data_IF_873100290831
#
_entry.id   IF_873100290831
#
_cell.length_a   1.000
_cell.length_b   1.000
_cell.length_c   1.000
_cell.angle_alpha   90.00
_cell.angle_beta   90.00
_cell.angle_gamma   90.00
#
_symmetry.space_group_name_H-M   'P 1'
#
loop_
_entity.id
_entity.type
_entity.pdbx_description
1 polymer ?
#
# COMPACT_ATOMS: atom_id res chain seq x y z
N UNK A 1 19.81 -3.00 -1.50
CA UNK A 1 20.98 -2.95 0.00
C UNK A 1 20.32 -1.95 0.06
N UNK A 2 20.32 -1.78 1.84
CA UNK A 2 20.23 -0.33 2.37
C UNK A 2 21.63 0.58 1.68
N UNK A 3 22.92 -0.33 2.08
CA UNK A 3 23.77 0.79 1.59
C UNK A 3 24.74 0.35 0.24
N UNK A 4 25.62 1.28 -0.36
CA UNK A 4 26.31 1.23 -2.33
C UNK A 4 27.35 0.05 -1.68
N UNK A 5 27.68 -0.38 -0.90
CA UNK A 5 28.46 -1.62 -0.80
C UNK A 5 27.85 -2.28 0.50
N UNK A 6 27.87 -3.84 0.00
CA UNK A 6 26.88 -5.06 0.82
C UNK A 6 27.84 -4.58 2.34
N UNK A 7 26.46 -4.27 3.14
CA UNK A 7 26.93 -4.33 4.85
C UNK A 7 25.36 -4.61 5.66
N UNK A 8 24.53 -5.41 4.28
CA UNK A 8 23.34 -5.48 5.08
C UNK A 8 23.51 -6.61 5.88
N UNK A 9 22.46 -7.25 6.99
CA UNK A 9 22.97 -8.74 7.98
C UNK A 9 21.45 -8.67 8.44
N UNK A 10 21.48 -10.14 7.78
CA UNK A 10 20.15 -10.72 7.68
C UNK A 10 19.36 -10.92 9.14
N UNK A 11 19.94 -10.53 10.11
CA UNK A 11 19.76 -10.41 11.93
C UNK A 11 18.98 -9.27 12.06
N UNK A 12 19.61 -8.10 11.39
CA UNK A 12 19.06 -7.01 11.73
C UNK A 12 17.98 -6.42 11.36
N UNK A 13 16.98 -6.36 12.70
CA UNK A 13 15.44 -6.49 12.96
C UNK A 13 15.34 -4.85 13.20
N UNK A 14 16.54 -3.81 13.09
CA UNK A 14 16.04 -2.18 12.97
C UNK A 14 14.82 -2.11 12.82
N UNK A 15 14.32 -0.65 13.60
CA UNK A 15 13.23 -0.35 13.15
C UNK A 15 12.81 0.53 12.07
N UNK A 16 14.13 0.97 11.40
CA UNK A 16 13.54 1.67 10.12
C UNK A 16 13.93 1.03 8.50
N UNK A 17 12.76 1.25 7.75
CA UNK A 17 13.08 0.58 6.33
C UNK A 17 13.52 1.74 5.29
N UNK A 18 14.54 2.61 5.84
CA UNK A 18 14.09 3.77 4.93
C UNK A 18 14.81 3.62 3.47
N UNK A 19 15.60 2.29 3.28
CA UNK A 19 15.84 1.74 2.10
C UNK A 19 14.97 1.28 1.50
N UNK A 20 13.64 1.27 1.92
CA UNK A 20 11.96 0.46 1.14
C UNK A 20 10.80 1.85 1.44
N UNK A 21 12.22 3.10 1.20
CA UNK A 21 11.08 4.13 0.69
C UNK A 21 10.38 4.63 -0.23
N UNK A 22 10.97 3.67 -1.02
CA UNK A 22 10.66 3.99 -2.99
C UNK A 22 9.56 2.87 -3.22
N UNK A 23 9.36 1.68 -2.13
CA UNK A 23 8.04 0.83 -2.05
C UNK A 23 7.14 1.47 -1.58
N UNK A 24 6.94 2.43 -0.24
CA UNK A 24 6.28 2.96 0.21
C UNK A 24 6.47 3.69 1.09
N UNK A 25 6.50 5.04 1.15
CA UNK A 25 5.07 5.77 0.73
C UNK A 25 5.33 6.23 -0.58
N UNK A 26 6.73 6.33 -1.51
CA UNK A 26 6.68 6.72 -2.61
C UNK A 26 6.24 5.22 -4.09
N UNK A 27 6.75 5.44 -4.85
CA UNK A 27 6.33 4.58 -5.88
C UNK A 27 7.31 4.36 -6.67
N UNK A 28 8.85 4.22 -6.74
CA UNK A 28 9.94 4.33 -7.18
C UNK A 28 10.21 2.77 -7.19
N UNK A 29 9.90 2.09 -6.63
CA UNK A 29 9.96 0.44 -6.62
C UNK A 29 8.81 -0.13 -7.16
N UNK A 30 7.53 0.45 -6.65
CA UNK A 30 6.69 -0.16 -6.55
C UNK A 30 6.20 -0.30 -8.38
N UNK A 31 6.34 0.93 -8.77
CA UNK A 31 6.43 1.35 -10.66
C UNK A 31 7.17 1.73 -11.26
N UNK A 32 8.38 0.45 -10.73
CA UNK A 32 9.45 0.21 -11.76
C UNK A 32 9.21 -0.71 -12.84
N UNK A 33 9.48 0.28 -13.79
CA UNK A 33 9.40 -0.09 -15.19
C UNK A 33 9.62 -1.94 -15.75
N UNK A 34 8.68 -1.93 -16.31
CA UNK A 34 8.58 -3.87 -16.67
C UNK A 34 9.68 -3.86 -17.63
N UNK A 35 9.94 -3.07 -18.68
CA UNK A 35 11.03 -3.07 -19.10
C UNK A 35 12.70 -2.97 -18.77
N UNK A 36 13.03 -2.72 -17.59
CA UNK A 36 13.77 -2.54 -16.54
C UNK A 36 14.54 -1.20 -16.27
N UNK A 37 15.42 -0.90 -15.81
CA UNK A 37 16.44 0.47 -16.32
C UNK A 37 17.71 -0.17 -16.78
N UNK A 38 18.36 0.89 -16.96
CA UNK A 38 19.64 1.26 -17.34
C UNK A 38 20.86 -0.09 -16.85
N UNK A 39 19.82 -0.34 -15.26
CA UNK A 39 21.26 -1.27 -14.76
C UNK A 39 20.67 -3.20 -15.19
N UNK A 40 19.28 -3.25 -15.65
CA UNK A 40 19.31 -4.42 -16.63
C UNK A 40 18.59 -5.15 -15.16
N UNK A 41 18.37 -4.81 -14.10
CA UNK A 41 17.25 -5.06 -13.26
C UNK A 41 15.70 -5.52 -13.94
N UNK A 42 14.78 -6.46 -13.57
CA UNK A 42 13.85 -6.22 -14.17
C UNK A 42 12.59 -5.72 -12.19
N UNK A 43 11.67 -5.32 -12.66
CA UNK A 43 10.70 -4.44 -11.29
C UNK A 43 10.52 -5.84 -10.92
N UNK A 44 9.81 -7.37 -11.57
CA UNK A 44 10.05 -8.45 -10.34
C UNK A 44 11.13 -8.83 -9.65
N UNK A 45 12.35 -9.01 -9.66
CA UNK A 45 13.64 -8.59 -9.43
C UNK A 45 13.86 -7.91 -8.14
N UNK A 46 13.34 -6.82 -8.56
CA UNK A 46 13.40 -5.67 -7.63
C UNK A 46 12.16 -5.82 -6.04
N UNK A 47 11.35 -5.44 -6.92
CA UNK A 47 9.85 -6.51 -5.98
C UNK A 47 10.33 -7.55 -5.05
N UNK A 48 11.37 -8.68 -5.34
CA UNK A 48 11.42 -9.80 -4.79
C UNK A 48 12.93 -9.18 -3.77
N UNK A 49 13.51 -8.38 -4.14
CA UNK A 49 14.92 -8.03 -3.03
C UNK A 49 13.96 -7.14 -2.08
N UNK A 50 13.05 -6.37 -2.33
CA UNK A 50 12.48 -5.47 -1.47
C UNK A 50 12.11 -6.21 -0.99
N UNK A 51 11.39 -7.10 -0.90
CA UNK A 51 10.29 -8.41 0.06
C UNK A 51 11.18 -9.26 0.55
N UNK A 52 12.69 -9.65 0.47
CA UNK A 52 13.44 -10.38 0.87
C UNK A 52 14.25 -9.57 2.63
N UNK A 53 14.49 -8.18 1.79
CA UNK A 53 15.17 -6.90 3.03
C UNK A 53 13.71 -6.54 3.87
N UNK A 54 12.53 -6.89 3.83
CA UNK A 54 11.13 -6.53 4.85
C UNK A 54 11.36 -7.63 5.35
N UNK A 55 11.34 -9.25 4.88
CA UNK A 55 11.13 -10.38 5.82
C UNK A 55 12.58 -10.26 6.75
N UNK A 56 13.88 -9.85 6.02
CA UNK A 56 15.11 -10.16 7.12
C UNK A 56 14.93 -8.79 8.38
N UNK A 57 14.03 -7.46 8.05
CA UNK A 57 13.55 -6.84 9.20
C UNK A 57 12.56 -7.30 9.86
N UNK A 58 11.75 -8.52 9.73
CA UNK A 58 11.38 -9.06 10.94
C UNK A 58 10.05 -8.08 10.81
N UNK A 59 8.85 -8.42 11.72
CA UNK A 59 7.51 -7.83 11.72
C UNK A 59 7.43 -6.78 12.74
N UNK A 60 8.52 -6.38 13.23
CA UNK A 60 8.91 -5.02 14.90
C UNK A 60 8.97 -5.80 16.55
N UNK A 61 8.92 -7.38 16.13
CA UNK A 61 9.17 -7.84 17.25
C UNK A 61 10.72 -7.69 18.00
N UNK A 62 11.36 -6.80 17.65
CA UNK A 62 12.93 -6.79 17.44
C UNK A 62 13.27 -6.03 18.65
N UNK A 63 14.22 -5.95 19.54
CA UNK A 63 15.03 -5.38 20.66
C UNK A 63 14.52 -3.93 20.24
N UNK A 64 15.21 -3.51 19.13
CA UNK A 64 15.77 -2.22 18.68
C UNK A 64 13.80 -1.58 17.79
N UNK A 65 13.23 -2.83 17.81
CA UNK A 65 12.00 -2.05 17.46
C UNK A 65 10.78 -2.78 18.03
N UNK A 66 9.39 -2.46 17.92
CA UNK A 66 8.70 -2.86 18.72
C UNK A 66 7.78 -1.64 18.91
N UNK A 67 7.70 -0.09 18.19
CA UNK A 67 7.14 0.59 18.06
C UNK A 67 5.80 0.53 17.00
N UNK A 68 4.67 1.63 17.60
CA UNK A 68 3.81 1.04 16.37
C UNK A 68 3.81 1.33 15.24
N UNK A 69 4.66 2.73 14.72
CA UNK A 69 4.73 3.06 13.23
C UNK A 69 5.60 2.54 12.73
N UNK A 70 6.30 1.66 13.13
CA UNK A 70 7.13 0.39 12.38
C UNK A 70 6.52 -0.46 11.84
N UNK A 71 5.97 -1.13 12.83
CA UNK A 71 4.75 -2.35 12.38
C UNK A 71 3.84 -1.89 11.35
N UNK A 72 3.49 -0.74 11.23
CA UNK A 72 2.26 -0.04 10.42
C UNK A 72 3.23 0.24 9.32
N UNK A 73 4.11 0.65 9.49
CA UNK A 73 4.81 0.42 7.81
C UNK A 73 5.09 -0.61 7.55
N UNK A 74 5.66 -1.56 8.10
CA UNK A 74 5.94 -2.86 7.53
C UNK A 74 4.90 -3.52 6.73
N UNK A 75 3.77 -3.14 7.53
CA UNK A 75 2.40 -3.74 6.81
C UNK A 75 1.59 -3.01 5.74
N UNK A 76 2.53 -2.11 5.57
CA UNK A 76 1.90 -1.11 4.80
C UNK A 76 2.52 -1.72 3.05
N UNK A 77 4.38 -2.08 3.35
CA UNK A 77 4.97 -2.67 2.80
C UNK A 77 4.60 -3.58 2.15
N UNK A 78 3.75 -4.41 2.97
CA UNK A 78 3.16 -5.95 2.52
C UNK A 78 2.20 -5.82 1.71
N UNK A 79 1.72 -4.79 2.11
CA UNK A 79 0.31 -4.31 1.31
C UNK A 79 0.62 -3.98 -0.44
N UNK A 80 2.23 -2.96 -0.21
CA UNK A 80 2.29 -2.88 -1.67
C UNK A 80 2.86 -3.91 -2.11
N UNK A 81 3.02 -4.81 -1.69
CA UNK A 81 3.64 -6.05 -2.43
C UNK A 81 2.82 -6.72 -2.87
N UNK A 82 1.29 -6.68 -2.61
CA UNK A 82 0.05 -7.32 -2.78
C UNK A 82 0.15 -8.74 -2.10
N UNK A 83 0.73 -8.86 -0.65
CA UNK A 83 0.86 -9.83 0.30
C UNK A 83 -0.08 -9.42 1.77
N UNK A 84 -1.35 -9.63 1.15
CA UNK A 84 -2.61 -9.83 2.27
C UNK A 84 -2.52 -10.16 3.28
N UNK A 85 -2.13 -11.48 3.46
CA UNK A 85 -1.93 -12.45 5.09
C UNK A 85 -0.32 -11.58 5.94
N UNK A 86 0.33 -11.54 4.97
CA UNK A 86 1.31 -10.79 5.82
C UNK A 86 1.11 -9.08 6.08
N UNK A 87 0.28 -8.38 5.12
CA UNK A 87 0.02 -7.08 5.85
C UNK A 87 -0.52 -7.48 7.29
N UNK A 88 -1.98 -8.01 6.75
CA UNK A 88 -2.97 -8.81 7.45
C UNK A 88 -2.60 -9.46 9.20
N UNK A 89 -1.39 -9.99 9.11
CA UNK A 89 -0.73 -10.62 10.23
C UNK A 89 0.12 -9.66 11.23
N UNK A 90 1.19 -8.11 10.79
CA UNK A 90 1.77 -7.29 11.02
C UNK A 90 0.85 -6.47 10.97
N UNK A 91 -0.08 -5.82 10.62
CA UNK A 91 -1.16 -5.31 11.44
C UNK A 91 -2.09 -5.12 12.19
N UNK A 92 -2.05 -6.47 11.95
CA UNK A 92 -3.09 -7.08 13.70
C UNK A 92 -2.20 -6.76 14.84
N UNK A 93 -1.02 -7.68 14.50
CA UNK A 93 -0.30 -7.48 15.59
C UNK A 93 0.03 -5.90 16.42
N UNK A 94 0.13 -4.67 15.35
CA UNK A 94 0.35 -3.70 15.47
C UNK A 94 -0.92 -3.14 16.01
N UNK A 95 -2.01 -3.21 15.81
CA UNK A 95 -3.17 -3.14 16.62
C UNK A 95 -3.43 -3.61 17.53
N UNK A 96 -3.07 -4.53 17.83
CA UNK A 96 -3.23 -5.36 19.34
C UNK A 96 -2.13 -5.22 19.80
N UNK A 97 -1.01 -4.32 19.63
CA UNK A 97 0.21 -4.08 21.12
C UNK A 97 0.09 -2.75 21.21
N UNK A 98 0.21 -1.79 20.15
CA UNK A 98 0.51 -0.46 20.01
C UNK A 98 -0.53 0.10 19.76
N UNK A 99 -1.68 0.13 20.87
CA UNK A 99 -2.79 1.14 21.10
C UNK A 99 -3.73 0.66 22.41
N UNK A 100 -3.55 2.03 22.85
CA UNK A 100 -4.04 1.72 24.51
C UNK A 100 -5.43 1.71 23.88
N UNK A 101 -6.04 2.03 25.84
CA UNK A 101 -7.42 1.39 25.87
C UNK A 101 -8.49 2.91 24.87
N UNK A 102 -7.91 4.06 24.75
CA UNK A 102 -7.84 5.12 24.32
C UNK A 102 -7.94 4.99 22.57
N UNK A 103 -7.23 4.08 21.89
CA UNK A 103 -6.76 3.84 20.57
C UNK A 103 -5.51 4.75 20.62
N UNK A 104 -4.74 5.49 21.57
CA UNK A 104 -3.89 6.19 20.85
C UNK A 104 -2.69 5.46 20.97
N UNK A 105 -1.94 5.22 19.37
CA UNK A 105 -0.46 4.92 19.12
C UNK A 105 0.34 4.93 20.41
N UNK A 106 0.99 3.75 21.10
CA UNK A 106 1.89 3.47 21.80
C UNK A 106 3.45 3.30 21.41
N UNK A 107 4.52 4.00 21.39
CA UNK A 107 5.98 4.07 21.04
C UNK A 107 6.58 2.80 21.94
N UNK A 108 6.62 2.59 22.89
CA UNK A 108 6.76 0.87 24.17
C UNK A 108 5.35 0.52 24.57
N UNK A 109 4.80 -0.52 24.32
CA UNK A 109 3.66 -1.09 24.37
C UNK A 109 3.81 -1.49 25.45
N UNK A 110 4.75 -2.20 26.23
CA UNK A 110 5.23 -2.94 27.14
C UNK A 110 6.06 -2.30 28.26
N UNK A 111 5.95 -0.80 28.18
CA UNK A 111 6.77 -0.04 29.09
C UNK A 111 5.76 0.28 30.49
N UNK A 112 5.98 0.41 31.57
CA UNK A 112 4.92 0.82 32.55
C UNK A 112 4.56 2.06 32.31
N UNK A 113 5.17 2.94 31.60
CA UNK A 113 4.78 4.07 31.42
C UNK A 113 4.67 4.78 29.50
N UNK A 114 4.00 3.71 28.81
CA UNK A 114 4.45 4.32 27.53
C UNK A 114 3.72 5.08 26.54
N UNK A 115 4.62 5.96 26.07
CA UNK A 115 4.74 7.02 25.39
C UNK A 115 3.78 7.37 24.06
N UNK A 116 2.48 8.04 24.35
CA UNK A 116 1.86 8.68 23.06
C UNK A 116 2.90 8.78 22.17
N UNK A 117 2.38 8.27 20.61
CA UNK A 117 3.54 8.92 19.43
C UNK A 117 2.07 8.95 18.25
N UNK A 118 1.54 9.57 17.55
CA UNK A 118 0.46 9.76 16.72
C UNK A 118 0.72 9.25 15.50
N UNK A 119 2.21 8.96 14.79
CA UNK A 119 2.17 8.29 13.59
C UNK A 119 1.81 7.50 13.44
N UNK A 120 1.73 6.06 14.32
CA UNK A 120 0.72 4.83 13.86
C UNK A 120 -0.73 5.23 13.61
N UNK A 121 -1.27 6.01 14.30
CA UNK A 121 -2.55 6.10 14.21
C UNK A 121 -2.83 6.93 12.77
N UNK A 122 -2.03 7.81 12.34
CA UNK A 122 -1.96 8.54 10.85
C UNK A 122 -2.01 8.04 9.78
N UNK A 123 -1.00 6.58 10.25
CA UNK A 123 -0.61 5.57 9.07
C UNK A 123 -1.85 4.36 9.02
N UNK A 124 -2.73 4.26 10.22
CA UNK A 124 -3.28 2.91 9.83
C UNK A 124 -4.17 3.10 8.58
N UNK A 125 -4.99 4.44 8.37
CA UNK A 125 -5.81 4.48 7.33
C UNK A 125 -5.34 4.21 5.93
N UNK A 126 -3.78 4.70 6.08
CA UNK A 126 -3.15 5.11 5.38
C UNK A 126 -2.86 3.43 4.74
N UNK A 127 -2.49 2.79 5.63
CA UNK A 127 -2.07 0.98 5.22
C UNK A 127 -3.31 0.04 4.25
N UNK A 128 -4.61 0.70 5.88
CA UNK A 128 -5.47 0.14 5.51
C UNK A 128 -6.20 0.08 3.83
N UNK A 129 -5.91 1.57 3.61
CA UNK A 129 -6.61 2.00 1.83
C UNK A 129 -5.01 1.25 1.35
N UNK A 130 -3.57 1.71 1.19
CA UNK A 130 -3.14 0.99 0.57
C UNK A 130 -2.86 -0.75 0.34
N UNK A 131 -3.60 -1.41 1.30
CA UNK A 131 -4.21 -3.17 0.78
C UNK A 131 -5.69 -3.53 0.19
N UNK A 132 -6.43 -2.12 0.03
CA UNK A 132 -7.59 -2.61 -0.20
C UNK A 132 -7.71 -1.65 -2.21
N UNK A 133 -6.76 -0.41 -2.41
CA UNK A 133 -6.47 0.40 -3.31
C UNK A 133 -5.24 0.94 -3.50
N UNK A 134 -4.82 0.69 -4.36
CA UNK A 134 -3.49 1.37 -5.01
C UNK A 134 -3.73 2.20 -6.49
N UNK A 135 -2.92 3.26 -6.46
CA UNK A 135 -3.46 4.08 -7.73
C UNK A 135 -2.12 4.86 -7.64
N UNK A 136 -0.45 4.42 -7.75
CA UNK A 136 0.68 5.49 -8.28
C UNK A 136 0.21 6.56 -9.16
N UNK A 137 1.00 7.32 -8.49
CA UNK A 137 1.06 8.52 -10.42
C UNK A 137 2.29 8.00 -11.18
N UNK A 138 2.17 8.42 -12.28
CA UNK A 138 2.91 8.37 -13.33
C UNK A 138 3.68 9.63 -13.44
N UNK A 139 5.05 10.16 -14.08
CA UNK A 139 5.67 11.15 -14.49
C UNK A 139 4.93 11.68 -15.79
N UNK A 140 4.10 11.21 -16.75
CA UNK A 140 3.10 11.90 -17.55
C UNK A 140 2.11 11.71 -17.73
N UNK A 141 0.84 12.17 -18.11
CA UNK A 141 -0.31 12.01 -18.62
C UNK A 141 -0.67 11.11 -19.86
N UNK A 142 0.52 10.86 -20.69
CA UNK A 142 0.44 10.19 -21.53
C UNK A 142 0.27 8.46 -21.46
N UNK A 143 0.87 8.42 -19.51
CA UNK A 143 1.08 7.15 -19.23
C UNK A 143 -0.49 6.79 -18.38
N UNK A 144 -0.79 5.53 -18.79
CA UNK A 144 -1.63 5.26 -18.14
C UNK A 144 -2.09 5.47 -16.28
N UNK A 145 -2.98 5.92 -15.87
CA UNK A 145 -2.66 5.30 -14.13
C UNK A 145 -3.89 4.16 -14.32
N UNK A 146 -2.83 3.51 -13.30
CA UNK A 146 -3.16 2.23 -12.98
C UNK A 146 -3.92 2.17 -11.57
N UNK A 147 -5.02 1.70 -11.54
CA UNK A 147 -6.32 1.85 -10.44
C UNK A 147 -6.28 0.30 -9.98
N UNK A 148 -5.51 -0.07 -8.97
CA UNK A 148 -5.44 -1.75 -8.47
C UNK A 148 -6.32 -1.87 -6.98
N UNK A 149 -7.51 -3.01 -7.68
CA UNK A 149 -8.35 -2.77 -6.43
C UNK A 149 -8.18 -4.18 -5.62
N UNK A 150 -8.31 -4.23 -4.63
CA UNK A 150 -8.33 -4.72 -3.56
C UNK A 150 -6.48 -6.16 -3.50
N UNK A 151 -5.11 -5.03 -3.62
CA UNK A 151 -4.34 -5.64 -4.16
C UNK A 151 -3.56 -6.70 -3.27
N UNK A 152 -4.07 -6.51 -1.73
CA UNK A 152 -3.49 -7.16 -0.63
C UNK A 152 -4.75 -7.70 0.17
N UNK A 153 -6.19 -7.96 -0.26
CA UNK A 153 -7.38 -8.33 0.98
C UNK A 153 -6.60 -9.33 1.32
N UNK A 154 -6.79 -9.55 2.88
CA UNK A 154 -6.34 -10.58 3.90
C UNK A 154 -7.68 -11.35 3.72
N UNK A 155 -7.52 -12.67 3.61
CA UNK A 155 -8.95 -13.43 3.97
C UNK A 155 -9.68 -13.38 4.92
N UNK A 156 -9.19 -12.82 6.12
CA UNK A 156 -9.84 -12.28 7.67
C UNK A 156 -11.03 -11.25 6.92
N UNK A 157 -10.70 -10.27 5.67
CA UNK A 157 -11.93 -9.64 5.19
C UNK A 157 -13.13 -10.19 3.96
N UNK A 158 -12.21 -10.96 3.47
CA UNK A 158 -12.82 -11.58 2.08
C UNK A 158 -13.97 -12.14 1.71
N UNK A 159 -15.09 -12.16 3.28
CA UNK A 159 -16.21 -12.87 3.30
C UNK A 159 -16.83 -11.36 2.40
N UNK A 160 -17.28 -10.50 2.73
CA UNK A 160 -17.80 -9.06 2.41
C UNK A 160 -17.20 -7.81 2.48
N UNK A 161 -16.92 -6.54 2.11
CA UNK A 161 -17.03 -5.46 2.46
C UNK A 161 -17.40 -4.60 1.60
N UNK A 162 -16.90 -2.95 1.57
CA UNK A 162 -16.88 -2.27 0.93
C UNK A 162 -16.12 -0.89 1.44
N UNK A 163 -15.53 -0.34 0.32
CA UNK A 163 -14.84 1.26 0.47
C UNK A 163 -15.97 2.24 -0.20
N UNK A 164 -16.26 3.07 0.14
CA UNK A 164 -17.15 4.56 -0.46
C UNK A 164 -16.05 5.88 -0.24
N UNK A 165 -16.04 6.11 -1.56
CA UNK A 165 -15.88 8.02 -1.48
C UNK A 165 -14.38 7.61 -1.52
N UNK A 166 -13.15 6.74 -1.60
CA UNK A 166 -11.71 6.64 -1.83
C UNK A 166 -11.54 7.80 -3.01
N UNK A 167 -10.60 8.24 -2.75
CA UNK A 167 -9.72 9.88 -3.26
C UNK A 167 -8.46 8.47 -4.30
N UNK A 168 -8.20 8.74 -5.68
CA UNK A 168 -6.99 8.50 -6.35
C UNK A 168 -6.69 10.00 -6.80
N UNK A 169 -5.46 9.78 -7.23
CA UNK A 169 -4.73 11.35 -7.87
C UNK A 169 -5.58 11.55 -9.23
N UNK A 170 -5.32 13.00 -9.73
CA UNK A 170 -6.16 13.27 -10.51
C UNK A 170 -7.53 13.32 -10.41
N UNK A 171 -8.01 13.90 -9.63
CA UNK A 171 -9.27 14.30 -9.47
C UNK A 171 -10.72 13.22 -9.60
N UNK A 172 -10.04 11.95 -8.66
CA UNK A 172 -10.98 10.82 -8.83
C UNK A 172 -11.41 10.11 -7.55
N UNK A 173 -12.91 9.96 -7.84
CA UNK A 173 -13.31 9.58 -6.69
C UNK A 173 -13.67 7.91 -6.96
N UNK A 174 -13.79 7.01 -5.84
CA UNK A 174 -13.72 5.38 -6.66
C UNK A 174 -15.23 4.84 -5.24
N UNK A 175 -15.71 4.43 -5.49
CA UNK A 175 -16.11 3.09 -4.92
C UNK A 175 -16.06 1.93 -5.27
N UNK A 176 -16.09 1.04 -4.36
CA UNK A 176 -16.19 -0.72 -4.22
C UNK A 176 -16.90 -1.47 -3.38
N UNK A 177 -17.40 -2.21 -3.69
CA UNK A 177 -17.62 -3.86 -2.97
C UNK A 177 -16.71 -5.06 -3.52
N UNK A 178 -17.18 -5.71 -2.42
CA UNK A 178 -16.25 -7.23 -2.47
C UNK A 178 -17.27 -8.11 -1.75
N UNK A 179 -16.93 -9.63 -2.91
CA UNK A 179 -17.72 -10.07 -1.68
C UNK A 179 -16.70 -11.63 -2.26
N UNK A 180 -16.68 -12.85 -1.34
CA UNK A 180 -15.72 -13.88 -1.55
C UNK A 180 -14.38 -13.20 -2.46
N UNK A 181 -13.51 -12.23 -1.88
CA UNK A 181 -12.54 -12.15 -2.42
C UNK A 181 -12.64 -11.05 -3.66
N UNK A 182 -13.47 -10.99 -4.11
CA UNK A 182 -13.81 -10.38 -5.85
C UNK A 182 -14.90 -9.12 -5.99
N UNK A 183 -14.18 -7.96 -6.16
CA UNK A 183 -14.32 -7.22 -6.17
C UNK A 183 -16.32 -7.02 -7.35
N UNK A 184 -17.29 -5.94 -6.42
CA UNK A 184 -18.30 -6.22 -7.26
C UNK A 184 -18.94 -4.69 -7.38
N UNK A 185 -19.83 -3.78 -8.15
CA UNK A 185 -20.50 -2.25 -8.33
C UNK A 185 -18.90 -1.52 -8.01
N UNK A 186 -18.57 -1.43 -8.99
CA UNK A 186 -16.92 -0.38 -8.89
C UNK A 186 -17.76 0.59 -9.77
N UNK A 187 -17.64 1.56 -9.10
CA UNK A 187 -18.01 3.16 -9.50
C UNK A 187 -16.51 4.33 -9.49
N UNK A 188 -16.38 4.69 -10.57
CA UNK A 188 -15.30 5.74 -10.81
C UNK A 188 -16.06 7.29 -10.85
N UNK A 189 -15.90 7.88 -10.29
CA UNK A 189 -16.73 9.79 -10.26
C UNK A 189 -15.26 10.89 -10.56
N UNK A 190 -15.40 11.08 -11.65
CA UNK A 190 -14.12 12.18 -12.24
C UNK A 190 -14.68 13.62 -11.92
N UNK A 191 -13.78 14.56 -11.07
CA UNK A 191 -14.15 15.58 -10.52
C UNK A 191 -14.21 16.61 -11.61
N UNK A 192 -15.15 17.72 -11.54
CA UNK A 192 -15.86 18.90 -12.31
C UNK A 192 -14.68 19.94 -12.66
N UNK A 193 -13.47 19.54 -13.04
CA UNK A 193 -12.25 20.39 -12.65
C UNK A 193 -12.26 21.21 -14.19
N UNK A 194 -11.59 22.10 -14.08
CA UNK A 194 -11.45 23.68 -15.48
C UNK A 194 -9.89 22.98 -16.32
N UNK A 195 -8.99 22.68 -15.31
CA UNK A 195 -8.07 21.94 -15.39
C UNK A 195 -7.98 20.23 -15.68
N UNK A 196 -8.67 19.88 -15.66
CA UNK A 196 -8.49 18.73 -15.88
C UNK A 196 -7.72 17.62 -17.15
N UNK A 197 -7.11 16.88 -16.65
CA UNK A 197 -6.01 16.22 -17.89
C UNK A 197 -6.38 15.22 -17.69
N UNK A 198 -7.20 14.75 -19.38
CA UNK A 198 -7.79 13.27 -19.79
C UNK A 198 -6.24 12.75 -19.56
N UNK A 199 -6.46 11.06 -19.43
CA UNK A 199 -5.67 10.05 -19.49
C UNK A 199 -6.23 8.83 -19.56
N UNK A 200 -5.52 7.87 -19.86
CA UNK A 200 -6.11 6.47 -19.78
C UNK A 200 -5.74 6.19 -18.59
N UNK A 201 -7.19 5.14 -17.90
CA UNK A 201 -7.00 4.75 -16.89
C UNK A 201 -7.29 3.33 -16.91
N UNK A 202 -6.31 2.38 -15.82
CA UNK A 202 -6.77 1.26 -16.27
C UNK A 202 -7.54 0.76 -14.87
N UNK A 203 -8.23 -0.42 -14.77
CA UNK A 203 -8.67 -0.78 -12.95
C UNK A 203 -8.11 -2.27 -13.35
N UNK A 204 -6.90 -2.76 -12.36
CA UNK A 204 -6.55 -3.84 -12.03
C UNK A 204 -7.27 -4.65 -11.27
N UNK A 205 -7.86 -5.86 -11.23
CA UNK A 205 -7.60 -6.68 -10.20
C UNK A 205 -7.27 -8.23 -10.32
N UNK A 206 -6.61 -8.80 -9.22
CA UNK A 206 -5.71 -9.99 -9.37
C UNK A 206 -4.78 -10.03 -10.48
N UNK A 207 -4.09 -8.91 -10.92
CA UNK A 207 -3.30 -9.03 -12.43
C UNK A 207 -3.52 -8.75 -13.55
N UNK A 208 -4.87 -8.60 -13.25
CA UNK A 208 -5.34 -7.99 -15.03
C UNK A 208 -6.32 -7.55 -14.76
N UNK A 209 -6.10 -6.17 -16.34
CA UNK A 209 -7.00 -4.97 -16.25
C UNK A 209 -8.25 -5.39 -16.83
N UNK A 210 -9.10 -5.29 -15.81
CA UNK A 210 -10.56 -5.77 -15.79
C UNK A 210 -11.32 -4.40 -16.91
N UNK A 211 -11.34 -3.20 -16.52
CA UNK A 211 -11.41 -2.10 -17.79
C UNK A 211 -11.11 -1.09 -17.70
N UNK A 212 -10.49 -0.43 -19.38
CA UNK A 212 -9.78 0.37 -19.55
C UNK A 212 -10.73 1.75 -20.04
N UNK A 213 -10.13 2.72 -19.91
CA UNK A 213 -11.10 4.03 -20.51
C UNK A 213 -10.15 5.17 -20.58
N UNK A 214 -10.75 6.48 -21.39
CA UNK A 214 -10.18 7.30 -20.98
C UNK A 214 -11.22 8.11 -19.67
N UNK A 215 -10.50 8.88 -19.27
CA UNK A 215 -10.95 9.28 -17.90
C UNK A 215 -11.24 11.49 -18.36
N UNK A 216 -12.59 11.43 -18.12
CA UNK A 216 -12.93 12.95 -18.81
C UNK A 216 -13.87 13.19 -17.38
N UNK A 217 -13.41 15.12 -17.75
CA UNK A 217 -13.47 16.25 -16.38
C UNK A 217 -15.29 15.64 -16.27
N UNK A 218 -15.93 15.24 -15.01
CA UNK A 218 -17.47 15.55 -14.96
C UNK A 218 -18.00 13.74 -15.08
N UNK A 219 -17.17 13.14 -15.80
CA UNK A 219 -17.39 11.40 -15.46
C UNK A 219 -17.81 10.51 -14.96
N UNK A 220 -19.10 9.89 -14.89
CA UNK A 220 -19.14 8.50 -14.20
C UNK A 220 -18.92 7.49 -14.54
N UNK A 221 -18.27 6.45 -14.75
CA UNK A 221 -17.91 5.15 -14.73
C UNK A 221 -18.27 4.12 -14.13
N UNK A 222 -19.30 3.00 -14.70
CA UNK A 222 -19.58 1.66 -13.72
C UNK A 222 -18.90 1.01 -14.21
N UNK A 223 -17.68 0.10 -13.75
CA UNK A 223 -16.67 -0.66 -14.31
C UNK A 223 -17.86 -2.41 -13.97
N UNK A 224 -17.49 -2.85 -15.48
CA UNK A 224 -18.38 -4.20 -15.48
C UNK A 224 -17.28 -5.40 -14.88
N UNK A 225 -17.63 -5.93 -13.48
CA UNK A 225 -16.72 -6.81 -12.41
C UNK A 225 -17.62 -7.84 -12.32
#
# INVERSE_FOLDING_TARGET
SEWKVEKDKQTDLHRHLSHLVGLYPSYSIASYPEGGSVVGLSKSELLKAAATSLKHRGDGRGPDADAGWEKVWRAACWAQLGDGEKFYSVFKYAVDTNFGHNLFSLYEPRSYNPIFQIDANLGVPGVVMNALLQAPDTSSYDSPLVITILPALPKAWSARGSVKGARVRGGIGISFAWRDGRPYDVILRFDRMKAYQSREVNIVYNGRIIDSFVGEAGMVRKVNV
#
